data_IF_918434245515
#
_entry.id   IF_918434245515
#
_cell.length_a   1.000
_cell.length_b   1.000
_cell.length_c   1.000
_cell.angle_alpha   90.00
_cell.angle_beta   90.00
_cell.angle_gamma   90.00
#
_symmetry.space_group_name_H-M   'P 1'
#
loop_
_entity.id
_entity.type
_entity.pdbx_description
1 polymer ?
#
# COMPACT_ATOMS: atom_id res chain seq x y z
N UNK A 1 -30.19 -23.23 -23.78
CA UNK A 1 -30.35 -21.80 -22.88
C UNK A 1 -29.01 -22.24 -22.13
N UNK A 2 -27.68 -22.48 -22.21
CA UNK A 2 -26.85 -22.11 -22.03
C UNK A 2 -25.39 -21.14 -22.20
N UNK A 3 -25.63 -20.19 -22.31
CA UNK A 3 -25.25 -19.17 -22.70
C UNK A 3 -25.04 -17.96 -21.03
N UNK A 4 -25.97 -17.95 -20.03
CA UNK A 4 -26.21 -17.68 -18.61
C UNK A 4 -24.70 -17.83 -17.97
N UNK A 5 -24.35 -18.84 -18.01
CA UNK A 5 -22.71 -19.47 -17.01
C UNK A 5 -21.94 -18.83 -17.67
N UNK A 6 -21.59 -19.28 -18.90
CA UNK A 6 -20.40 -18.36 -19.93
C UNK A 6 -20.14 -17.32 -19.80
N UNK A 7 -21.44 -16.34 -20.07
CA UNK A 7 -21.37 -14.91 -19.63
C UNK A 7 -20.95 -14.42 -17.87
N UNK A 8 -21.63 -15.09 -17.26
CA UNK A 8 -20.84 -14.99 -15.69
C UNK A 8 -19.18 -15.41 -15.16
N UNK A 9 -19.49 -16.18 -16.04
CA UNK A 9 -17.45 -16.77 -15.74
C UNK A 9 -16.70 -15.61 -16.25
N UNK A 10 -17.26 -15.00 -17.65
CA UNK A 10 -16.50 -14.10 -18.11
C UNK A 10 -16.73 -12.71 -17.49
N UNK A 11 -17.59 -12.61 -16.49
CA UNK A 11 -17.67 -11.15 -15.85
C UNK A 11 -16.86 -11.16 -14.66
N UNK A 12 -16.45 -12.70 -14.16
CA UNK A 12 -15.95 -12.97 -13.19
C UNK A 12 -14.39 -13.10 -13.09
N UNK A 13 -14.25 -13.35 -14.19
CA UNK A 13 -12.52 -13.15 -14.71
C UNK A 13 -12.21 -11.60 -14.76
N UNK A 14 -13.02 -10.84 -14.99
CA UNK A 14 -12.58 -9.20 -15.20
C UNK A 14 -12.58 -8.87 -13.93
N UNK A 15 -13.23 -9.25 -13.15
CA UNK A 15 -12.78 -8.50 -11.92
C UNK A 15 -11.72 -8.88 -10.85
N UNK A 16 -11.27 -9.77 -11.49
CA UNK A 16 -9.76 -10.64 -11.29
C UNK A 16 -8.31 -9.71 -11.33
N UNK A 17 -8.88 -9.17 -12.47
CA UNK A 17 -7.42 -8.66 -13.70
C UNK A 17 -7.40 -7.30 -12.94
N UNK A 18 -8.29 -6.35 -12.27
CA UNK A 18 -8.29 -5.08 -11.63
C UNK A 18 -8.27 -5.02 -9.86
N UNK A 19 -7.72 -6.02 -9.29
CA UNK A 19 -6.86 -5.84 -8.04
C UNK A 19 -5.51 -5.19 -8.27
N UNK A 20 -5.36 -4.07 -8.54
CA UNK A 20 -3.82 -3.39 -8.12
C UNK A 20 -4.10 -2.96 -6.92
N UNK A 21 -3.45 -3.53 -5.92
CA UNK A 21 -3.42 -2.99 -4.76
C UNK A 21 -2.79 -2.08 -4.68
N UNK A 22 -3.34 -0.54 -3.93
CA UNK A 22 -3.47 0.84 -4.71
C UNK A 22 -1.86 1.09 -3.98
N UNK A 23 -0.81 1.18 -4.67
CA UNK A 23 0.47 1.61 -4.14
C UNK A 23 0.57 0.92 -2.70
N UNK A 24 1.04 -0.14 -3.09
CA UNK A 24 1.64 -0.74 -1.91
C UNK A 24 3.60 -0.20 -1.39
N UNK A 25 3.47 0.18 -0.26
CA UNK A 25 5.08 0.10 0.03
C UNK A 25 5.94 -1.03 -0.30
N UNK A 26 7.14 -0.83 -0.84
CA UNK A 26 8.00 -2.71 -1.00
C UNK A 26 8.63 -2.11 0.20
N UNK A 27 8.49 -1.53 0.88
CA UNK A 27 8.81 -1.78 2.63
C UNK A 27 8.82 -0.66 3.59
N UNK A 28 7.90 -1.16 4.83
CA UNK A 28 7.35 -0.68 6.01
C UNK A 28 8.49 -0.21 7.39
N UNK A 29 9.31 0.86 7.37
CA UNK A 29 10.10 0.75 8.74
C UNK A 29 8.80 0.91 9.74
N UNK A 30 9.07 0.42 10.44
CA UNK A 30 8.20 0.80 12.29
C UNK A 30 8.61 0.64 13.24
N UNK A 31 8.05 0.62 14.35
CA UNK A 31 8.60 0.48 16.39
C UNK A 31 9.44 0.73 17.11
N UNK A 32 10.15 1.62 16.38
CA UNK A 32 10.64 2.61 17.26
C UNK A 32 10.98 4.15 16.74
N UNK A 33 12.16 4.96 16.94
CA UNK A 33 11.88 5.73 16.54
C UNK A 33 13.16 6.01 15.50
N UNK A 34 12.60 7.06 14.44
CA UNK A 34 13.05 7.11 13.16
C UNK A 34 13.44 8.43 13.17
N UNK A 35 14.42 8.93 13.60
CA UNK A 35 15.58 10.08 13.29
C UNK A 35 15.41 10.52 11.66
N UNK A 36 14.86 11.43 11.42
CA UNK A 36 14.77 12.00 10.05
C UNK A 36 15.98 12.98 9.96
N UNK A 37 17.05 13.50 8.91
CA UNK A 37 18.23 14.68 8.85
C UNK A 37 17.03 15.78 8.06
N UNK A 38 15.81 15.80 7.96
CA UNK A 38 15.63 16.33 7.46
C UNK A 38 15.19 18.22 8.22
N UNK A 39 15.09 19.20 7.72
CA UNK A 39 15.38 20.67 8.09
C UNK A 39 14.34 20.79 9.53
N UNK A 40 13.63 20.20 9.85
CA UNK A 40 12.83 20.31 11.01
C UNK A 40 13.27 19.14 12.33
N UNK A 41 14.29 18.64 11.95
CA UNK A 41 15.05 17.24 12.61
C UNK A 41 13.66 16.36 13.31
N UNK A 42 12.55 15.92 12.55
CA UNK A 42 11.30 15.09 12.66
C UNK A 42 11.87 13.57 13.09
N UNK A 43 11.18 13.23 14.14
CA UNK A 43 11.37 11.72 14.56
C UNK A 43 10.11 11.48 14.29
N UNK A 44 10.08 9.91 13.71
CA UNK A 44 8.71 9.50 13.48
C UNK A 44 8.47 8.07 13.35
N UNK A 45 7.87 7.19 14.07
CA UNK A 45 7.86 6.28 14.36
C UNK A 45 7.29 5.16 12.96
N UNK A 46 6.76 5.98 12.03
CA UNK A 46 6.49 4.55 10.70
C UNK A 46 6.84 5.66 9.39
N UNK A 47 7.92 4.77 8.59
CA UNK A 47 8.08 5.07 7.28
C UNK A 47 7.98 3.88 6.20
N UNK A 48 6.89 4.55 5.14
CA UNK A 48 6.60 3.67 3.78
C UNK A 48 7.25 3.97 2.73
N UNK A 49 8.16 3.07 2.22
CA UNK A 49 9.22 3.03 0.87
C UNK A 49 8.34 2.61 -0.03
N UNK A 50 8.76 3.44 -1.26
CA UNK A 50 8.29 2.71 -2.38
C UNK A 50 9.69 3.22 -3.43
N UNK A 51 10.14 2.39 -4.29
CA UNK A 51 10.84 2.45 -5.04
C UNK A 51 12.40 3.03 -4.72
N UNK A 52 12.50 2.83 -3.37
CA UNK A 52 13.71 3.82 -2.60
C UNK A 52 13.41 4.73 -2.28
N UNK A 53 12.16 5.60 -2.59
CA UNK A 53 11.71 6.93 -1.94
C UNK A 53 10.80 6.43 -0.52
N UNK A 54 10.43 7.74 0.34
CA UNK A 54 9.73 7.57 1.10
C UNK A 54 8.48 8.37 0.38
N UNK A 55 7.33 7.54 1.11
CA UNK A 55 6.28 7.95 -0.13
C UNK A 55 5.44 8.58 1.17
N UNK A 56 5.27 8.19 2.61
CA UNK A 56 4.84 8.59 3.86
C UNK A 56 5.38 8.13 5.28
N UNK A 57 4.56 9.28 5.92
CA UNK A 57 5.57 8.94 6.81
C UNK A 57 4.55 8.94 8.30
N UNK A 58 4.70 8.52 9.75
CA UNK A 58 3.20 8.35 10.54
C UNK A 58 4.10 7.90 12.35
N UNK A 59 3.27 7.93 12.99
CA UNK A 59 3.02 7.48 14.04
C UNK A 59 2.93 6.01 13.94
N UNK A 60 3.40 5.44 15.53
CA UNK A 60 3.56 3.59 15.45
C UNK A 60 1.67 3.43 15.96
N UNK A 61 1.40 4.28 16.40
CA UNK A 61 -0.03 4.28 17.15
C UNK A 61 -1.03 4.83 16.10
N UNK A 62 -2.47 3.81 15.42
CA UNK A 62 -3.20 4.05 14.89
C UNK A 62 -4.27 4.86 15.30
N UNK A 63 -4.12 5.59 15.31
CA UNK A 63 -5.19 6.69 16.51
C UNK A 63 -6.57 6.70 15.61
#
# INVERSE_FOLDING_TARGET
MKLAPKLLSAVLMTHCALVFAKGNADTIFYGGPIVTVNAKNEEVQALAVQNGKIVAVGSKDIK
#
